data_IF_682346605576
#
_entry.id   IF_682346605576
#
_cell.length_a   1.000
_cell.length_b   1.000
_cell.length_c   1.000
_cell.angle_alpha   90.00
_cell.angle_beta   90.00
_cell.angle_gamma   90.00
#
_symmetry.space_group_name_H-M   'P 1'
#
loop_
_entity.id
_entity.type
_entity.pdbx_description
1 polymer ?
#
# COMPACT_ATOMS: atom_id res chain seq x y z
N UNK A 1 21.99 19.38 9.97
CA UNK A 1 20.59 19.25 10.79
C UNK A 1 19.28 18.36 10.40
N UNK A 2 19.44 17.11 10.85
CA UNK A 2 18.16 16.15 10.60
C UNK A 2 17.20 16.72 11.25
N UNK A 3 16.44 16.92 10.50
CA UNK A 3 14.84 17.82 11.10
C UNK A 3 13.53 16.55 10.60
N UNK A 4 13.64 15.72 10.49
CA UNK A 4 12.93 14.59 10.53
C UNK A 4 12.59 13.72 11.95
N UNK A 5 11.61 13.53 12.00
CA UNK A 5 11.55 12.80 13.56
C UNK A 5 12.63 11.26 12.93
N UNK A 6 13.38 10.88 14.43
CA UNK A 6 13.93 9.70 13.89
C UNK A 6 12.84 8.56 13.92
N UNK A 7 12.94 7.33 13.10
CA UNK A 7 11.93 6.64 12.99
C UNK A 7 12.51 5.83 14.42
N UNK A 8 12.24 5.83 15.42
CA UNK A 8 12.64 5.01 16.14
C UNK A 8 11.94 3.83 16.47
N UNK A 9 11.08 3.56 15.71
CA UNK A 9 10.13 2.21 15.75
C UNK A 9 11.31 1.08 14.52
N UNK A 10 11.57 -0.12 14.95
CA UNK A 10 12.33 -0.88 13.98
C UNK A 10 11.04 -1.20 13.25
N UNK A 11 9.79 -0.59 13.24
CA UNK A 11 8.54 -1.74 12.62
C UNK A 11 8.89 -0.76 11.35
N UNK A 12 8.85 -2.00 10.35
CA UNK A 12 8.75 -1.33 8.88
C UNK A 12 7.72 -2.34 8.48
N UNK A 13 7.28 -2.09 7.21
CA UNK A 13 6.26 -2.88 5.85
C UNK A 13 6.82 -2.99 4.91
N UNK A 14 6.65 -4.62 4.24
CA UNK A 14 6.92 -4.92 3.25
C UNK A 14 6.03 -4.93 2.43
N UNK A 15 6.22 -4.17 1.10
CA UNK A 15 5.47 -3.96 -0.18
C UNK A 15 5.15 -5.20 -0.94
N UNK A 16 4.64 -6.13 -1.54
CA UNK A 16 4.84 -6.44 -2.37
C UNK A 16 3.38 -6.15 -3.48
N UNK A 17 4.45 -6.36 -4.72
CA UNK A 17 3.30 -6.38 -6.11
C UNK A 17 3.46 -7.75 -6.97
N UNK A 18 2.23 -8.51 -7.19
CA UNK A 18 3.07 -9.20 -8.15
C UNK A 18 2.28 -9.06 -9.46
N UNK A 19 2.68 -9.41 -10.71
CA UNK A 19 2.00 -9.58 -12.10
C UNK A 19 1.48 -11.00 -12.00
N UNK A 20 0.28 -11.44 -12.32
CA UNK A 20 -0.57 -12.52 -12.48
C UNK A 20 -0.61 -12.68 -13.50
N UNK A 21 -0.42 -13.63 -13.99
CA UNK A 21 -0.61 -14.47 -15.55
C UNK A 21 -2.39 -13.96 -15.85
N UNK A 22 -2.65 -13.41 -16.87
CA UNK A 22 -4.11 -12.59 -16.99
C UNK A 22 -5.23 -13.85 -16.92
N UNK A 23 -4.92 -14.99 -17.40
CA UNK A 23 -5.91 -15.97 -17.18
C UNK A 23 -6.30 -16.74 -15.96
N UNK A 24 -4.89 -16.51 -15.16
CA UNK A 24 -4.60 -17.50 -13.87
C UNK A 24 -5.17 -16.50 -12.75
N UNK A 25 -5.56 -15.06 -12.94
CA UNK A 25 -6.16 -14.62 -11.40
C UNK A 25 -7.16 -14.69 -11.07
N UNK A 26 -8.45 -15.50 -11.56
CA UNK A 26 -9.35 -16.39 -10.91
C UNK A 26 -8.97 -17.27 -10.04
N UNK A 27 -7.97 -18.09 -9.93
CA UNK A 27 -7.15 -19.26 -9.60
C UNK A 27 -6.13 -18.82 -8.73
N UNK A 28 -5.72 -17.91 -9.13
CA UNK A 28 -4.87 -17.04 -8.14
C UNK A 28 -5.44 -16.63 -6.59
N UNK A 29 -6.62 -15.54 -7.22
CA UNK A 29 -7.42 -15.72 -5.93
C UNK A 29 -8.12 -16.62 -4.96
N UNK A 30 -8.75 -17.22 -5.29
CA UNK A 30 -9.40 -19.35 -4.90
C UNK A 30 -7.80 -19.54 -3.90
N UNK A 31 -6.83 -19.35 -4.43
CA UNK A 31 -5.96 -20.27 -3.87
C UNK A 31 -5.13 -19.69 -2.83
N UNK A 32 -5.35 -17.50 -2.64
CA UNK A 32 -5.34 -17.11 -1.47
C UNK A 32 -5.88 -16.94 -0.54
N UNK A 33 -7.49 -16.60 -0.88
CA UNK A 33 -8.21 -17.03 0.25
C UNK A 33 -8.65 -18.62 0.79
N UNK A 34 -7.69 -19.48 0.24
CA UNK A 34 -8.22 -20.95 0.77
C UNK A 34 -6.50 -20.63 2.02
N UNK A 35 -5.35 -20.25 1.18
CA UNK A 35 -4.09 -20.86 2.13
C UNK A 35 -3.70 -19.80 2.79
N UNK A 36 -3.74 -18.73 2.48
CA UNK A 36 -3.07 -17.35 3.15
C UNK A 36 -3.02 -17.66 4.77
N UNK A 37 -4.29 -18.27 5.16
CA UNK A 37 -3.94 -18.08 6.80
C UNK A 37 -2.73 -18.74 7.38
N UNK A 38 -2.35 -19.73 6.85
CA UNK A 38 -0.93 -20.58 7.28
C UNK A 38 -0.05 -19.48 6.90
N UNK A 39 0.15 -18.59 6.58
CA UNK A 39 1.24 -17.37 6.50
C UNK A 39 0.70 -16.05 7.53
N UNK A 40 -0.73 -16.21 7.44
CA UNK A 40 -1.01 -14.86 8.24
C UNK A 40 -1.04 -15.64 10.36
N UNK A 41 -0.53 -16.65 10.17
CA UNK A 41 -0.21 -17.35 11.64
C UNK A 41 1.50 -17.41 11.84
N UNK A 42 2.12 -16.83 11.26
CA UNK A 42 3.55 -16.41 11.26
C UNK A 42 3.40 -15.06 11.08
N UNK A 43 3.00 -13.96 10.37
CA UNK A 43 3.04 -12.71 9.82
C UNK A 43 1.77 -11.77 9.61
N UNK A 44 1.84 -10.82 10.33
CA UNK A 44 0.70 -9.43 10.73
C UNK A 44 0.60 -9.18 9.04
N UNK A 45 -0.56 -9.41 8.79
CA UNK A 45 -1.08 -8.72 7.37
C UNK A 45 -2.00 -7.65 7.64
N UNK A 46 -1.54 -6.61 6.61
CA UNK A 46 -2.00 -5.24 6.94
C UNK A 46 -3.26 -5.11 5.74
N UNK A 47 -3.10 -5.72 4.50
CA UNK A 47 -4.33 -5.52 3.71
C UNK A 47 -3.70 -6.74 2.59
N UNK A 48 -4.37 -6.96 1.65
CA UNK A 48 -4.73 -7.60 0.58
C UNK A 48 -5.51 -7.28 -0.50
N UNK A 49 -4.91 -6.89 -1.77
CA UNK A 49 -5.93 -6.79 -2.68
C UNK A 49 -5.25 -6.99 -4.37
N UNK A 50 -6.88 -7.07 -5.01
CA UNK A 50 -6.29 -7.09 -6.62
C UNK A 50 -6.33 -5.91 -7.09
N UNK A 51 -6.08 -5.29 -8.11
CA UNK A 51 -6.01 -4.12 -9.01
C UNK A 51 -7.01 -4.53 -9.86
N UNK A 52 -7.78 -3.14 -9.69
CA UNK A 52 -9.32 -3.23 -11.20
C UNK A 52 -9.15 -2.21 -12.00
N UNK A 53 -8.55 -0.90 -11.73
CA UNK A 53 -8.20 0.01 -12.81
C UNK A 53 -6.93 0.70 -12.30
N UNK A 54 -5.89 1.04 -13.93
CA UNK A 54 -4.91 1.68 -13.69
C UNK A 54 -4.00 0.06 -13.80
N UNK A 55 -3.34 -1.05 -13.37
CA UNK A 55 -2.39 -1.48 -13.32
C UNK A 55 -3.31 -3.43 -13.86
N UNK A 56 -3.73 -3.40 -14.41
CA UNK A 56 -4.75 -5.06 -14.68
C UNK A 56 -3.42 -6.20 -14.39
N UNK A 57 -4.63 -7.34 -13.88
CA UNK A 57 -3.69 -8.20 -13.63
C UNK A 57 -2.79 -8.03 -12.60
N UNK A 58 -2.86 -7.38 -11.64
CA UNK A 58 -2.02 -6.91 -10.15
C UNK A 58 -2.18 -7.32 -9.09
N UNK A 59 -1.93 -8.02 -8.09
CA UNK A 59 -2.31 -7.67 -6.68
C UNK A 59 -1.34 -7.13 -5.62
N UNK A 60 -1.64 -6.66 -4.75
CA UNK A 60 -1.10 -5.77 -3.61
C UNK A 60 -1.39 -6.30 -2.75
N UNK A 61 -0.32 -6.53 -1.49
CA UNK A 61 -0.21 -7.24 -0.50
C UNK A 61 0.87 -6.09 0.64
N UNK A 62 0.56 -5.92 1.95
CA UNK A 62 0.84 -5.24 2.93
C UNK A 62 1.22 -6.01 3.66
N UNK A 63 2.78 -6.27 4.66
CA UNK A 63 2.98 -7.29 5.77
C UNK A 63 3.53 -6.47 6.96
N UNK A 64 3.32 -6.27 7.94
CA UNK A 64 3.86 -5.98 9.08
C UNK A 64 5.29 -6.60 10.02
N UNK A 65 6.04 -5.78 10.20
CA UNK A 65 7.18 -6.81 11.04
C UNK A 65 7.89 -5.67 11.72
N UNK A 66 8.08 -6.21 12.90
CA UNK A 66 8.92 -5.07 13.98
C UNK A 66 10.31 -5.16 14.37
N UNK A 67 11.05 -5.61 13.26
CA UNK A 67 12.33 -5.52 12.43
C UNK A 67 12.51 -6.63 11.52
N UNK A 68 14.02 -5.92 11.14
CA UNK A 68 14.45 -7.49 10.30
C UNK A 68 14.74 -8.51 10.80
N UNK A 69 15.54 -8.50 11.79
CA UNK A 69 15.71 -9.91 12.56
C UNK A 69 14.36 -11.01 12.32
N UNK A 70 13.05 -10.04 13.25
CA UNK A 70 11.32 -10.91 12.99
C UNK A 70 11.29 -11.14 11.38
N UNK A 71 11.42 -10.35 10.39
CA UNK A 71 10.83 -10.81 9.28
C UNK A 71 12.03 -11.55 8.88
N UNK A 72 13.30 -11.93 8.86
CA UNK A 72 13.69 -13.14 8.70
C UNK A 72 13.86 -14.47 9.18
N UNK A 73 13.31 -14.29 11.22
CA UNK A 73 12.76 -15.66 11.49
C UNK A 73 11.33 -15.82 10.79
N UNK A 74 10.61 -15.12 10.38
CA UNK A 74 9.29 -15.75 9.59
C UNK A 74 9.61 -16.45 8.48
N UNK A 75 10.27 -15.61 7.52
CA UNK A 75 10.62 -16.34 6.29
C UNK A 75 11.58 -17.76 6.41
N UNK A 76 12.00 -17.86 7.37
CA UNK A 76 12.61 -19.17 7.67
C UNK A 76 11.95 -20.03 8.26
N UNK A 77 10.47 -19.76 9.00
CA UNK A 77 9.82 -20.70 8.91
C UNK A 77 9.07 -20.98 8.09
N UNK A 78 8.53 -19.88 7.70
CA UNK A 78 7.53 -20.22 6.28
C UNK A 78 8.60 -21.04 5.19
N UNK A 79 9.84 -21.18 4.81
CA UNK A 79 10.63 -21.41 3.86
C UNK A 79 10.79 -23.65 4.31
N UNK A 80 10.59 -24.00 5.62
CA UNK A 80 10.20 -25.10 6.28
C UNK A 80 9.28 -25.76 7.03
N UNK A 81 8.10 -24.82 6.34
CA UNK A 81 6.78 -25.23 6.18
C UNK A 81 5.90 -25.57 5.72
N UNK A 82 6.15 -27.07 5.59
CA UNK A 82 5.70 -27.98 4.43
C UNK A 82 4.38 -27.40 3.83
N UNK A 83 3.16 -27.41 4.38
CA UNK A 83 2.36 -27.00 3.87
C UNK A 83 1.99 -26.24 3.65
N UNK A 84 2.70 -24.87 3.58
CA UNK A 84 2.79 -24.08 3.11
C UNK A 84 3.36 -23.87 1.40
N UNK A 85 4.53 -24.39 1.61
CA UNK A 85 5.29 -24.91 0.40
C UNK A 85 4.64 -25.77 -0.61
N UNK A 86 3.69 -26.87 0.12
CA UNK A 86 3.21 -27.72 -1.13
C UNK A 86 1.96 -27.20 -1.54
N UNK A 87 1.01 -26.55 -0.74
CA UNK A 87 -0.74 -26.23 -0.72
C UNK A 87 -0.50 -24.95 -1.36
N UNK A 88 0.31 -23.64 -1.17
CA UNK A 88 0.00 -22.62 -1.12
C UNK A 88 1.76 -22.23 -2.49
N UNK A 89 2.55 -22.23 -2.36
CA UNK A 89 3.67 -22.04 -2.91
C UNK A 89 3.91 -23.11 -4.54
N UNK A 90 3.99 -24.18 -3.85
CA UNK A 90 4.11 -24.82 -5.34
C UNK A 90 2.92 -24.81 -6.44
N UNK A 91 1.83 -24.28 -6.26
CA UNK A 91 0.85 -24.24 -7.15
C UNK A 91 0.65 -22.65 -7.28
N UNK A 92 0.98 -21.84 -6.56
CA UNK A 92 1.01 -20.31 -7.28
C UNK A 92 2.38 -19.97 -7.96
N UNK A 93 3.20 -20.63 -7.62
CA UNK A 93 4.54 -19.88 -8.63
C UNK A 93 4.44 -20.16 -9.72
N UNK A 94 3.79 -20.45 -10.21
CA UNK A 94 3.18 -21.11 -12.33
C UNK A 94 2.43 -20.27 -11.93
N UNK A 95 1.59 -19.34 -11.86
CA UNK A 95 0.50 -18.26 -11.80
C UNK A 95 0.74 -16.73 -12.14
N UNK A 96 2.18 -16.66 -11.53
CA UNK A 96 2.56 -15.43 -11.23
C UNK A 96 3.95 -15.10 -12.40
N UNK A 97 3.77 -14.21 -12.73
CA UNK A 97 5.21 -13.95 -13.89
C UNK A 97 6.19 -12.67 -13.49
N UNK A 98 5.36 -11.75 -12.76
CA UNK A 98 6.42 -11.38 -11.90
C UNK A 98 6.16 -10.67 -10.32
N UNK A 99 7.23 -10.69 -9.85
CA UNK A 99 7.58 -9.88 -8.60
C UNK A 99 8.04 -8.84 -7.93
N UNK A 100 7.46 -7.47 -7.53
CA UNK A 100 8.13 -6.78 -6.70
C UNK A 100 7.77 -6.88 -5.47
N UNK A 101 9.36 -6.01 -4.77
CA UNK A 101 8.99 -6.22 -3.50
C UNK A 101 9.60 -5.55 -2.53
N UNK A 102 8.88 -4.36 -1.59
CA UNK A 102 9.78 -3.10 -1.49
C UNK A 102 9.63 -3.13 -0.33
N UNK A 103 10.27 -2.71 1.00
CA UNK A 103 10.64 -2.57 2.27
C UNK A 103 10.78 -0.83 2.38
N UNK A 104 9.12 0.21 3.16
CA UNK A 104 8.88 0.80 3.55
C UNK A 104 8.44 1.18 4.84
N UNK A 105 9.09 2.07 5.69
CA UNK A 105 7.92 2.89 6.92
C UNK A 105 7.20 3.22 6.56
N UNK A 106 6.15 4.07 7.63
CA UNK A 106 5.49 4.97 7.75
C UNK A 106 5.69 6.37 8.20
N UNK A 107 5.39 6.95 7.16
CA UNK A 107 5.92 8.51 8.15
C UNK A 107 5.33 8.41 9.36
N UNK A 108 6.14 9.54 9.91
CA UNK A 108 5.90 9.62 11.23
C UNK A 108 4.87 10.27 11.90
N UNK A 109 4.23 11.39 10.80
CA UNK A 109 2.86 11.69 11.04
C UNK A 109 1.31 11.12 10.81
N UNK A 110 1.80 9.66 10.08
CA UNK A 110 0.96 8.98 9.53
C UNK A 110 0.32 7.94 10.65
N UNK A 111 -0.90 7.35 11.06
CA UNK A 111 -1.03 6.16 11.56
C UNK A 111 -1.61 5.15 10.97
N UNK A 112 -1.51 3.84 10.70
CA UNK A 112 -2.32 3.07 10.12
C UNK A 112 -4.07 3.05 10.37
N UNK A 113 -4.83 3.59 9.22
CA UNK A 113 -6.50 3.64 9.58
C UNK A 113 -6.74 2.44 9.22
N UNK A 114 -8.23 2.33 9.22
CA UNK A 114 -9.34 1.61 9.49
C UNK A 114 -10.27 2.01 8.18
N UNK A 115 -10.81 1.21 7.35
CA UNK A 115 -11.89 1.71 6.72
C UNK A 115 -13.38 1.93 8.02
N UNK A 116 -13.76 2.84 7.51
CA UNK A 116 -15.33 3.22 7.93
C UNK A 116 -16.34 2.17 8.33
N UNK A 117 -16.27 0.84 7.36
CA UNK A 117 -17.53 0.45 7.15
C UNK A 117 -16.45 -1.24 6.25
N UNK A 118 -17.15 -2.33 6.17
CA UNK A 118 -16.80 -3.34 5.23
C UNK A 118 -17.17 -2.96 3.87
N UNK A 119 -16.47 -3.38 3.10
CA UNK A 119 -16.55 -2.88 1.66
C UNK A 119 -16.17 -1.94 1.36
N UNK A 120 -16.37 -1.40 -0.17
CA UNK A 120 -15.43 0.26 -0.59
C UNK A 120 -14.50 -0.33 -1.24
N UNK A 121 -14.02 0.65 -1.42
CA UNK A 121 -12.63 0.47 -3.07
C UNK A 121 -11.61 1.61 -2.51
N UNK A 122 -10.33 0.56 -2.64
CA UNK A 122 -9.03 1.42 -2.40
C UNK A 122 -8.27 2.34 -3.59
N UNK A 123 -8.00 3.40 -3.15
CA UNK A 123 -6.70 4.05 -4.09
C UNK A 123 -5.66 3.72 -3.60
N UNK A 124 -4.61 2.96 -4.16
CA UNK A 124 -2.93 3.00 -4.17
C UNK A 124 -2.50 4.21 -5.03
N UNK A 125 -1.88 5.01 -4.53
CA UNK A 125 -1.37 6.62 -4.95
C UNK A 125 0.17 6.23 -5.03
N UNK A 126 1.17 6.45 -5.99
CA UNK A 126 2.66 5.84 -6.02
C UNK A 126 2.65 7.75 -6.78
N UNK A 127 4.04 7.97 -5.59
CA UNK A 127 4.68 9.52 -5.91
C UNK A 127 6.14 8.96 -6.04
N UNK A 128 6.50 9.46 -7.31
CA UNK A 128 8.29 9.53 -7.40
C UNK A 128 8.19 11.15 -6.92
N UNK A 129 9.01 11.09 -5.39
CA UNK A 129 9.78 12.23 -4.74
C UNK A 129 10.79 13.05 -5.46
N UNK A 130 11.68 14.07 -5.06
CA UNK A 130 12.83 14.64 -5.37
C UNK A 130 13.56 14.08 -4.28
N UNK A 131 14.89 13.56 -4.80
CA UNK A 131 15.52 13.22 -3.49
C UNK A 131 16.03 14.30 -2.63
N UNK A 132 16.47 14.00 -1.14
CA UNK A 132 15.90 15.26 -0.04
C UNK A 132 15.32 14.34 1.24
N UNK A 133 14.39 13.49 0.86
CA UNK A 133 14.00 12.39 2.03
C UNK A 133 12.74 13.67 2.55
N UNK A 134 12.08 12.72 3.74
CA UNK A 134 10.84 13.37 4.44
C UNK A 134 11.34 14.58 4.80
N UNK A 135 12.07 15.28 5.36
CA UNK A 135 12.36 16.66 5.76
C UNK A 135 12.29 17.73 4.96
N UNK A 136 12.48 17.43 3.31
CA UNK A 136 12.25 18.41 2.56
C UNK A 136 10.77 18.31 1.78
N UNK A 137 10.15 17.40 1.76
CA UNK A 137 8.93 17.40 1.46
C UNK A 137 7.76 17.15 2.41
N UNK A 138 8.23 16.37 3.82
CA UNK A 138 7.34 15.75 4.66
C UNK A 138 6.11 17.17 4.99
N UNK A 139 6.59 18.40 5.12
CA UNK A 139 5.09 18.97 6.12
C UNK A 139 4.52 19.47 4.84
N UNK A 140 4.66 20.07 3.35
CA UNK A 140 4.17 20.55 2.64
C UNK A 140 3.27 19.14 1.89
N UNK A 141 3.54 17.54 1.92
CA UNK A 141 3.44 16.54 1.31
C UNK A 141 2.04 16.42 2.49
N UNK A 142 2.00 16.25 3.88
CA UNK A 142 1.30 16.45 4.86
C UNK A 142 0.32 17.72 4.60
N UNK A 143 0.30 18.51 4.43
CA UNK A 143 -0.47 19.73 4.15
C UNK A 143 -1.68 18.94 3.02
N UNK A 144 -1.08 18.96 1.66
CA UNK A 144 -1.79 18.20 0.44
C UNK A 144 -3.03 17.53 1.16
N UNK A 145 -2.09 16.25 1.97
CA UNK A 145 -3.01 15.04 2.29
C UNK A 145 -4.31 15.71 3.12
N UNK A 146 -3.77 16.10 3.94
CA UNK A 146 -4.88 16.85 5.13
C UNK A 146 -5.86 17.41 4.58
N UNK A 147 -5.50 18.30 3.48
CA UNK A 147 -6.26 19.04 2.61
C UNK A 147 -7.25 18.52 2.25
N UNK A 148 -7.11 16.76 1.57
CA UNK A 148 -8.04 16.01 0.48
C UNK A 148 -8.70 15.11 1.85
N UNK A 149 -8.13 14.61 3.36
CA UNK A 149 -9.22 14.52 4.30
C UNK A 149 -9.93 15.27 4.73
N UNK A 150 -9.97 16.49 4.33
CA UNK A 150 -11.13 17.84 5.31
C UNK A 150 -12.09 17.75 4.25
N UNK A 151 -12.10 17.27 3.36
CA UNK A 151 -13.35 17.65 2.00
C UNK A 151 -14.11 16.30 2.51
N UNK A 152 -13.30 15.26 3.64
CA UNK A 152 -14.59 13.88 3.69
C UNK A 152 -15.20 13.11 2.83
N UNK A 153 -14.56 13.23 1.34
CA UNK A 153 -14.23 12.29 0.37
C UNK A 153 -13.93 10.75 -0.23
N UNK A 154 -12.82 10.83 1.10
CA UNK A 154 -11.65 9.97 1.32
C UNK A 154 -11.47 9.60 2.61
N UNK A 155 -10.95 8.22 2.49
CA UNK A 155 -10.49 8.04 4.82
C UNK A 155 -8.85 7.89 4.00
N UNK A 156 -7.79 8.62 4.82
CA UNK A 156 -6.35 7.88 4.71
C UNK A 156 -6.38 6.69 5.49
N UNK A 157 -5.50 5.68 4.95
CA UNK A 157 -5.15 4.36 5.22
C UNK A 157 -4.23 4.06 6.00
N UNK A 158 -3.32 4.56 4.75
CA UNK A 158 -1.30 4.58 5.38
C UNK A 158 -1.01 5.36 3.86
N UNK A 159 0.47 6.23 4.51
CA UNK A 159 1.93 6.62 3.89
C UNK A 159 2.66 6.41 4.27
N UNK A 160 3.34 5.61 2.84
CA UNK A 160 4.78 4.75 3.31
C UNK A 160 5.81 5.36 2.62
N UNK A 161 6.97 5.46 2.52
CA UNK A 161 8.66 5.92 2.08
C UNK A 161 9.37 4.59 1.88
N UNK A 162 9.92 4.71 0.87
CA UNK A 162 10.99 3.67 0.42
C UNK A 162 11.74 3.32 1.19
N UNK A 163 12.45 2.31 1.75
CA UNK A 163 13.91 2.41 2.35
C UNK A 163 14.73 1.04 1.21
N UNK A 164 14.11 0.35 0.77
CA UNK A 164 14.48 -0.75 -0.56
C UNK A 164 13.00 -1.21 -1.52
N UNK A 165 13.55 -0.61 -2.65
CA UNK A 165 13.07 -0.66 -3.51
C UNK A 165 13.53 0.59 -4.66
N UNK A 166 12.64 1.23 -5.10
CA UNK A 166 13.00 2.17 -6.28
C UNK A 166 12.80 3.36 -4.52
N UNK A 167 13.83 4.33 -5.09
CA UNK A 167 14.33 4.99 -3.69
C UNK A 167 13.57 6.47 -3.85
N UNK A 168 13.44 7.30 -2.76
CA UNK A 168 12.40 8.16 -2.30
C UNK A 168 10.84 8.68 -3.26
N UNK A 169 10.23 7.22 -3.13
CA UNK A 169 8.79 6.65 -3.80
C UNK A 169 8.13 6.66 -2.13
N UNK A 170 6.82 7.41 -2.68
CA UNK A 170 6.00 7.40 -1.10
C UNK A 170 4.67 6.51 -1.91
N UNK A 171 4.07 5.74 -1.25
CA UNK A 171 3.04 5.10 -1.22
C UNK A 171 1.93 5.85 -0.09
N UNK A 172 0.79 6.40 -0.76
CA UNK A 172 -0.60 6.83 -0.09
C UNK A 172 -1.88 5.96 -0.81
N UNK A 173 -2.40 4.86 0.49
CA UNK A 173 -3.16 4.22 0.23
C UNK A 173 -4.81 5.07 0.84
N UNK A 174 -5.65 4.89 0.08
CA UNK A 174 -7.24 5.27 0.30
C UNK A 174 -7.90 4.79 0.08
N UNK A 175 -9.11 5.10 1.36
CA UNK A 175 -10.48 4.00 0.96
C UNK A 175 -11.31 4.69 0.56
N UNK A 176 -12.30 4.43 -0.48
CA UNK A 176 -13.13 5.26 -0.85
C UNK A 176 -14.69 4.38 -0.76
N UNK A 177 -15.88 5.11 -0.86
CA UNK A 177 -17.05 3.86 -0.31
C UNK A 177 -17.56 3.43 -1.48
N UNK A 178 -17.06 4.30 -2.93
CA UNK A 178 -17.64 3.68 -4.00
C UNK A 178 -16.32 4.05 -5.31
N UNK A 179 -16.26 3.85 -6.89
CA UNK A 179 -15.87 4.08 -7.88
C UNK A 179 -16.16 5.64 -7.85
N UNK A 180 -17.66 6.01 -8.51
CA UNK A 180 -18.03 6.82 -8.11
C UNK A 180 -18.18 7.83 -7.03
N UNK A 181 -18.14 7.75 -5.77
CA UNK A 181 -17.94 8.61 -4.62
C UNK A 181 -16.66 9.07 -4.83
N UNK A 182 -15.34 8.07 -5.04
CA UNK A 182 -14.40 8.64 -5.47
C UNK A 182 -14.25 9.70 -6.88
N UNK A 183 -14.65 9.25 -7.39
CA UNK A 183 -14.38 10.40 -8.92
C UNK A 183 -15.30 11.41 -8.27
N UNK A 184 -16.29 11.94 -8.08
CA UNK A 184 -17.32 12.95 -7.73
C UNK A 184 -16.32 13.48 -6.73
N UNK A 185 -16.08 12.90 -5.74
CA UNK A 185 -14.91 13.51 -4.80
C UNK A 185 -13.85 14.21 -5.19
N UNK A 186 -13.23 13.58 -6.05
CA UNK A 186 -11.78 14.48 -6.99
C UNK A 186 -11.94 14.76 -7.62
N UNK A 187 -13.36 15.14 -8.06
CA UNK A 187 -13.54 16.07 -9.38
C UNK A 187 -13.84 17.57 -8.62
N UNK A 188 -14.81 17.82 -7.28
CA UNK A 188 -14.88 18.64 -6.20
C UNK A 188 -13.50 18.94 -5.84
N UNK A 189 -12.24 18.38 -5.34
CA UNK A 189 -11.44 18.59 -4.47
C UNK A 189 -10.30 19.55 -5.50
N UNK A 190 -10.38 18.75 -6.92
CA UNK A 190 -9.77 20.14 -7.80
C UNK A 190 -10.60 21.37 -7.55
N UNK A 191 -11.50 21.69 -7.48
CA UNK A 191 -12.08 23.09 -7.52
C UNK A 191 -12.08 23.84 -6.24
N UNK A 192 -11.52 23.02 -4.95
CA UNK A 192 -11.26 23.48 -3.66
C UNK A 192 -10.45 24.00 -3.65
N UNK A 193 -10.07 25.88 -3.33
CA UNK A 193 -9.14 26.62 -3.44
C UNK A 193 -7.98 26.20 -2.40
N UNK A 194 -8.29 25.44 -1.21
CA UNK A 194 -7.53 24.74 -0.16
C UNK A 194 -6.50 23.81 -0.37
N UNK A 195 -7.52 22.92 -1.11
CA UNK A 195 -6.45 21.79 -1.97
C UNK A 195 -5.99 21.99 -2.93
N UNK A 196 -6.10 22.86 -3.98
CA UNK A 196 -5.48 23.60 -5.00
C UNK A 196 -4.33 24.06 -4.46
N UNK A 197 -4.50 25.07 -3.77
CA UNK A 197 -3.24 25.69 -2.72
C UNK A 197 -1.99 24.66 -2.02
N UNK A 198 -2.63 23.68 -1.12
CA UNK A 198 -1.87 22.87 -0.46
C UNK A 198 -1.22 21.80 -1.82
N UNK A 199 -2.13 21.54 -2.67
CA UNK A 199 -1.28 20.59 -3.56
C UNK A 199 0.11 21.31 -4.47
N UNK A 200 -0.46 22.38 -4.83
CA UNK A 200 0.65 23.66 -5.60
C UNK A 200 1.94 23.90 -5.11
N UNK A 201 1.92 24.03 -3.25
CA UNK A 201 2.95 23.73 -2.71
C UNK A 201 3.86 22.63 -2.62
N UNK A 202 3.16 21.27 -2.58
CA UNK A 202 3.79 19.72 -2.42
C UNK A 202 4.48 19.28 -3.80
N UNK A 203 3.58 20.11 -4.77
CA UNK A 203 3.82 19.22 -6.39
C UNK A 203 5.22 20.07 -6.86
N UNK A 204 6.20 20.57 -6.21
CA UNK A 204 7.42 21.31 -6.43
C UNK A 204 8.06 20.15 -6.10
N UNK A 205 8.21 19.58 -4.96
CA UNK A 205 8.76 18.36 -4.88
C UNK A 205 8.81 16.92 -5.41
N UNK A 206 7.59 17.08 -6.65
CA UNK A 206 7.33 15.71 -7.18
C UNK A 206 8.27 15.68 -8.74
N UNK A 207 8.74 14.50 -9.03
CA UNK A 207 8.99 14.05 -10.37
C UNK A 207 7.80 13.42 -11.08
N UNK A 208 7.30 12.25 -10.58
CA UNK A 208 5.85 11.62 -11.04
C UNK A 208 5.12 11.19 -9.92
N UNK A 209 3.56 11.03 -10.77
CA UNK A 209 2.55 10.27 -9.88
C UNK A 209 1.89 9.27 -10.69
N UNK A 210 1.49 8.12 -10.02
CA UNK A 210 0.39 7.25 -10.69
C UNK A 210 -0.50 6.69 -9.94
N UNK A 211 -1.65 6.19 -9.68
CA UNK A 211 -2.96 5.54 -9.23
C UNK A 211 -2.79 4.32 -9.60
N UNK A 212 -3.53 3.37 -9.09
CA UNK A 212 -4.22 2.32 -9.14
C UNK A 212 -5.29 2.22 -8.36
N UNK A 213 -6.46 1.94 -8.99
CA UNK A 213 -7.95 1.37 -7.98
C UNK A 213 -7.60 -0.15 -7.56
N UNK A 214 -7.86 -0.47 -6.66
CA UNK A 214 -7.97 -2.08 -5.61
C UNK A 214 -9.54 -2.36 -5.44
N UNK A 215 -9.45 -3.09 -5.44
CA UNK A 215 -10.35 -3.70 -4.68
C UNK A 215 -9.97 -4.96 -3.68
N UNK A 216 -10.20 -4.99 -2.39
CA UNK A 216 -10.02 -5.86 -1.10
C UNK A 216 -10.39 -7.50 -0.95
N UNK A 217 -9.66 -8.67 -1.13
CA UNK A 217 -10.02 -9.65 -0.73
C UNK A 217 -10.70 -9.78 0.05
N UNK A 218 -11.16 -10.90 -0.28
CA UNK A 218 -12.16 -11.90 1.12
C UNK A 218 -11.32 -11.76 2.37
N UNK A 219 -10.24 -12.62 2.44
CA UNK A 219 -9.27 -12.75 3.37
C UNK A 219 -8.31 -11.76 3.87
N UNK A 220 -8.86 -10.44 3.18
CA UNK A 220 -7.63 -9.09 3.74
C UNK A 220 -8.29 -8.34 4.84
N UNK A 221 -7.95 -7.90 5.88
CA UNK A 221 -8.11 -7.27 6.90
C UNK A 221 -8.89 -5.97 6.93
N UNK A 222 -8.83 -5.49 5.51
CA UNK A 222 -9.27 -4.26 5.45
C UNK A 222 -10.11 -4.65 3.97
N UNK A 223 -10.65 -5.34 4.24
CA UNK A 223 -12.23 -5.69 3.63
C UNK A 223 -13.34 -4.88 3.88
#
# INVERSE_FOLDING_TARGET
LATGPRQNNGIFYEIRTYDIKPSKMKEFVEMVNKYLHLRTAHSELVGFWFAELGAMNKVFHVWKYDNFAHRTAVRHTLANDKEWQGKFISPVLPLVEKQHNEVAYLVPWCQLGKPPKEGGVYEWVTFQMKPGGPALWGDVFRAAINAHINTGYTKLIGVFHTEYGLLNTVHVIWWNESLDQRAAGRHSAHEDARVVAAVRDSVRFLDSQQNVLLIPLQCSPLK
#
